data_IF_974124538948
#
_entry.id   IF_974124538948
#
_cell.length_a   1.000
_cell.length_b   1.000
_cell.length_c   1.000
_cell.angle_alpha   90.00
_cell.angle_beta   90.00
_cell.angle_gamma   90.00
#
_symmetry.space_group_name_H-M   'P 1'
#
loop_
_entity.id
_entity.type
_entity.pdbx_description
1 polymer ?
#
# COMPACT_ATOMS: atom_id res chain seq x y z
N UNK A 1 -12.28 -19.40 -0.80
CA UNK A 1 -12.68 -18.22 0.48
C UNK A 1 -11.39 -17.43 -0.40
N UNK A 2 -12.34 -15.74 -0.67
CA UNK A 2 -11.32 -14.76 -0.67
C UNK A 2 -10.83 -14.42 1.27
N UNK A 3 -9.89 -14.11 1.23
CA UNK A 3 -9.38 -14.13 2.98
C UNK A 3 -9.23 -12.36 2.20
N UNK A 4 -9.63 -11.52 2.78
CA UNK A 4 -9.08 -10.06 2.45
C UNK A 4 -8.81 -9.76 4.20
N UNK A 5 -8.35 -8.58 4.23
CA UNK A 5 -8.31 -7.85 5.59
C UNK A 5 -8.72 -6.56 5.77
N UNK A 6 -9.65 -6.00 6.61
CA UNK A 6 -9.76 -4.42 6.54
C UNK A 6 -8.69 -3.57 7.01
N UNK A 7 -8.19 -2.34 5.87
CA UNK A 7 -7.48 -1.26 6.39
C UNK A 7 -7.38 -0.14 5.97
N UNK A 8 -6.94 0.74 6.25
CA UNK A 8 -6.90 1.89 6.65
C UNK A 8 -6.56 2.91 5.29
N UNK A 9 -7.21 3.36 4.27
CA UNK A 9 -6.66 4.43 2.95
C UNK A 9 -5.44 5.17 3.55
N UNK A 10 -6.13 5.87 4.65
CA UNK A 10 -5.25 6.88 5.13
C UNK A 10 -4.84 6.18 6.54
N UNK A 11 -3.52 6.22 7.29
CA UNK A 11 -3.10 5.23 7.98
C UNK A 11 -3.49 6.11 9.28
N UNK A 12 -3.79 5.55 10.90
CA UNK A 12 -4.08 6.18 11.96
C UNK A 12 -3.11 7.06 12.26
N UNK A 13 -1.87 6.95 12.01
CA UNK A 13 -0.71 7.30 12.35
C UNK A 13 -0.64 8.99 11.34
N UNK A 14 -1.01 9.05 10.05
CA UNK A 14 -1.10 10.12 9.59
C UNK A 14 -2.61 10.58 10.08
N UNK A 15 -3.36 10.64 10.80
CA UNK A 15 -4.68 11.19 11.12
C UNK A 15 -5.96 10.91 10.40
N UNK A 16 -5.88 9.23 9.82
CA UNK A 16 -6.63 8.64 9.14
C UNK A 16 -7.57 8.28 10.37
N UNK A 17 -9.18 7.89 9.62
CA UNK A 17 -9.75 8.17 10.61
C UNK A 17 -10.75 6.03 10.54
N UNK A 18 -11.36 5.75 11.23
CA UNK A 18 -12.15 4.17 11.70
C UNK A 18 -13.49 4.94 11.28
N UNK A 19 -13.60 5.30 9.70
CA UNK A 19 -14.93 5.30 8.77
C UNK A 19 -14.87 4.45 7.56
N UNK A 20 -16.38 4.19 7.53
CA UNK A 20 -16.22 3.58 5.99
C UNK A 20 -15.62 4.06 4.73
N UNK A 21 -15.80 5.26 4.71
CA UNK A 21 -15.24 6.05 3.40
C UNK A 21 -13.30 6.16 3.69
N UNK A 22 -12.92 5.66 4.92
CA UNK A 22 -11.32 5.09 4.74
C UNK A 22 -10.92 3.89 5.25
N UNK A 23 -11.80 3.02 4.94
CA UNK A 23 -11.77 1.72 5.11
C UNK A 23 -11.85 0.83 3.95
N UNK A 24 -10.98 -0.03 3.68
CA UNK A 24 -11.05 -0.70 2.63
C UNK A 24 -10.85 -2.11 2.84
N UNK A 25 -11.42 -3.34 2.26
CA UNK A 25 -11.19 -4.71 2.22
C UNK A 25 -10.21 -5.25 0.81
N UNK A 26 -8.60 -5.20 1.62
CA UNK A 26 -8.15 -6.13 0.72
C UNK A 26 -6.98 -7.12 0.98
N UNK A 27 -6.49 -7.52 -0.04
CA UNK A 27 -5.79 -8.70 -0.07
C UNK A 27 -4.88 -9.11 0.84
N UNK A 28 -4.51 -10.00 1.78
CA UNK A 28 -3.47 -10.03 2.83
C UNK A 28 -1.33 -9.77 2.16
N UNK A 29 -1.74 -10.66 1.15
CA UNK A 29 -0.69 -10.01 0.40
C UNK A 29 -0.89 -10.41 -1.18
N UNK A 30 0.02 -10.07 -1.95
CA UNK A 30 0.92 -8.68 -1.77
C UNK A 30 0.52 -7.27 -1.12
N UNK A 31 -0.99 -6.74 -1.51
CA UNK A 31 -1.54 -5.71 -1.19
C UNK A 31 -1.22 -4.90 0.03
N UNK A 32 -1.76 -5.91 1.28
CA UNK A 32 -1.67 -5.04 2.63
C UNK A 32 -0.18 -4.81 2.45
N UNK A 33 0.31 -6.09 2.21
CA UNK A 33 2.30 -5.98 3.10
C UNK A 33 2.74 -4.97 2.06
N UNK A 34 2.39 -4.80 0.88
CA UNK A 34 3.37 -3.79 0.16
C UNK A 34 2.53 -2.09 0.80
N UNK A 35 1.45 -1.85 1.16
CA UNK A 35 0.79 -0.68 1.72
C UNK A 35 1.89 -0.79 3.22
N UNK A 36 1.81 -1.55 3.73
CA UNK A 36 2.37 -1.23 5.21
C UNK A 36 4.18 -1.21 4.58
N UNK A 37 4.81 -1.89 3.82
CA UNK A 37 6.32 -1.57 3.29
C UNK A 37 6.07 0.15 2.88
N UNK A 38 5.58 0.08 2.53
CA UNK A 38 5.09 2.01 1.83
C UNK A 38 5.09 2.49 2.68
N UNK A 39 4.19 2.58 4.05
CA UNK A 39 3.40 3.73 5.27
C UNK A 39 4.81 3.73 5.86
N UNK A 40 5.75 2.86 6.69
CA UNK A 40 6.48 2.29 7.24
C UNK A 40 7.91 3.40 6.34
N UNK A 41 8.34 3.20 5.18
CA UNK A 41 9.38 3.55 4.53
C UNK A 41 8.90 5.71 5.01
N UNK A 42 7.67 5.89 4.12
CA UNK A 42 7.35 7.27 4.41
C UNK A 42 7.51 7.84 5.98
N UNK A 43 7.33 7.36 6.32
CA UNK A 43 7.07 7.40 8.27
C UNK A 43 8.71 7.93 8.19
N UNK A 44 9.44 7.05 7.47
CA UNK A 44 11.14 6.92 8.06
C UNK A 44 11.79 7.95 7.25
N UNK A 45 10.92 9.01 6.11
CA UNK A 45 11.17 9.91 5.15
C UNK A 45 11.97 9.32 3.80
N UNK A 46 11.65 8.12 4.08
CA UNK A 46 12.35 7.16 2.69
C UNK A 46 11.09 6.68 1.70
N UNK A 47 10.98 7.22 0.40
CA UNK A 47 10.05 6.61 -1.10
C UNK A 47 10.65 5.02 -1.03
N UNK A 48 9.35 4.52 -1.02
CA UNK A 48 9.85 3.33 -1.74
C UNK A 48 8.80 3.26 -2.65
N UNK A 49 9.26 3.81 -4.10
CA UNK A 49 8.74 3.22 -5.26
C UNK A 49 9.17 2.15 -5.71
N UNK A 50 8.17 0.78 -5.79
CA UNK A 50 8.62 0.08 -6.34
C UNK A 50 9.32 0.42 -8.09
N UNK A 51 10.96 -0.50 -8.28
CA UNK A 51 11.54 0.25 -9.38
C UNK A 51 10.33 0.05 -10.80
N UNK A 52 9.69 0.40 -11.24
CA UNK A 52 9.32 -0.28 -12.76
C UNK A 52 9.99 -1.13 -13.66
N UNK A 53 10.07 -2.10 -13.84
CA UNK A 53 11.15 -2.97 -14.88
C UNK A 53 10.73 -2.28 -16.07
N UNK A 54 11.55 -2.05 -16.71
CA UNK A 54 11.64 -1.13 -17.93
C UNK A 54 12.20 -2.74 -19.22
N UNK A 55 11.23 -2.75 -19.86
CA UNK A 55 11.39 -3.36 -21.29
C UNK A 55 12.76 -3.32 -21.55
N UNK A 56 13.34 -4.29 -22.94
CA UNK A 56 14.13 -4.00 -23.94
C UNK A 56 13.77 -2.51 -24.84
N UNK A 57 12.68 -2.58 -25.27
CA UNK A 57 12.06 -1.52 -25.39
C UNK A 57 11.53 -0.03 -24.89
N UNK A 58 12.07 -0.46 -23.73
CA UNK A 58 12.22 0.79 -23.15
C UNK A 58 10.64 1.31 -22.29
N UNK A 59 9.39 0.47 -22.37
CA UNK A 59 8.03 1.02 -21.84
C UNK A 59 8.31 0.27 -20.43
N UNK A 60 7.39 0.11 -19.28
CA UNK A 60 7.28 -0.71 -18.47
C UNK A 60 6.52 -1.76 -18.59
N UNK A 61 7.09 -3.14 -17.67
CA UNK A 61 6.32 -4.22 -17.99
C UNK A 61 6.09 -4.91 -16.55
#
# INVERSE_FOLDING_TARGET
MEQGECDHVVPVSQGGKTELGNLGWICPSPCHADKSAREAAEAQGRTVRPKARIGVDGWPI
#
